data_IF_586260693433
#
_entry.id   IF_586260693433
#
_cell.length_a   1.000
_cell.length_b   1.000
_cell.length_c   1.000
_cell.angle_alpha   90.00
_cell.angle_beta   90.00
_cell.angle_gamma   90.00
#
_symmetry.space_group_name_H-M   'P 1'
#
loop_
_entity.id
_entity.type
_entity.pdbx_description
1 polymer ?
#
# COMPACT_ATOMS: atom_id res chain seq x y z
N UNK A 1 -18.36 13.98 28.26
CA UNK A 1 -18.06 15.10 27.94
C UNK A 1 -17.12 15.10 26.76
N UNK A 2 -15.82 14.46 27.18
CA UNK A 2 -14.52 14.13 26.61
C UNK A 2 -14.86 13.53 25.25
N UNK A 3 -15.71 12.94 24.95
CA UNK A 3 -15.80 11.77 23.92
C UNK A 3 -15.92 12.92 22.89
N UNK A 4 -16.72 13.92 23.07
CA UNK A 4 -17.27 14.94 21.43
C UNK A 4 -16.67 15.52 21.04
N UNK A 5 -15.06 15.74 21.59
CA UNK A 5 -13.89 16.76 21.16
C UNK A 5 -13.04 16.03 20.27
N UNK A 6 -12.93 14.68 20.00
CA UNK A 6 -11.55 14.50 19.53
C UNK A 6 -12.24 14.11 18.04
N UNK A 7 -13.46 14.07 17.56
CA UNK A 7 -13.82 13.78 16.46
C UNK A 7 -14.17 15.55 15.65
N UNK A 8 -14.47 16.25 16.48
CA UNK A 8 -14.10 17.59 15.99
C UNK A 8 -12.80 18.67 15.74
N UNK A 9 -11.71 18.04 16.89
CA UNK A 9 -10.40 18.30 16.52
C UNK A 9 -9.87 17.79 15.28
N UNK A 10 -10.17 16.57 14.56
CA UNK A 10 -9.91 15.87 13.08
C UNK A 10 -10.64 17.03 12.11
N UNK A 11 -11.55 17.16 12.16
CA UNK A 11 -12.61 18.00 11.67
C UNK A 11 -12.14 19.09 10.89
N UNK A 12 -11.96 20.04 12.54
CA UNK A 12 -11.24 21.14 12.24
C UNK A 12 -10.00 21.33 11.65
N UNK A 13 -9.27 20.40 11.83
CA UNK A 13 -7.77 19.92 11.30
C UNK A 13 -7.88 20.52 10.08
N UNK A 14 -8.35 19.23 9.05
CA UNK A 14 -8.78 18.63 7.64
C UNK A 14 -9.38 20.33 7.29
N UNK A 15 -10.37 21.11 7.68
CA UNK A 15 -10.59 22.39 7.48
C UNK A 15 -10.11 23.52 7.05
N UNK A 16 -8.85 23.49 8.72
CA UNK A 16 -7.89 24.50 8.40
C UNK A 16 -6.85 23.78 7.21
N UNK A 17 -6.68 22.89 7.28
CA UNK A 17 -5.73 22.39 5.87
C UNK A 17 -6.46 23.01 4.48
N UNK A 18 -7.47 22.56 4.21
CA UNK A 18 -8.17 23.12 3.09
C UNK A 18 -8.08 24.65 2.72
N UNK A 19 -8.44 25.49 3.71
CA UNK A 19 -8.24 26.80 3.92
C UNK A 19 -6.94 27.51 3.63
N UNK A 20 -6.09 26.70 4.07
CA UNK A 20 -4.69 27.33 3.89
C UNK A 20 -4.61 26.57 2.65
N UNK A 21 -4.39 25.43 1.97
CA UNK A 21 -4.30 25.21 0.73
C UNK A 21 -4.57 26.54 0.04
N UNK A 22 -6.50 26.67 -0.20
CA UNK A 22 -6.91 27.12 -0.81
C UNK A 22 -6.27 29.35 -0.47
N UNK A 23 -5.79 29.48 0.32
CA UNK A 23 -5.47 30.98 0.55
C UNK A 23 -4.15 31.37 0.24
N UNK A 24 -2.71 29.93 0.03
CA UNK A 24 -1.42 29.93 -0.45
C UNK A 24 -1.98 29.95 -2.10
N UNK A 25 -2.38 29.09 -2.69
CA UNK A 25 -2.64 29.04 -4.22
C UNK A 25 -3.15 30.46 -4.54
N UNK A 26 -4.08 31.40 -4.03
CA UNK A 26 -4.54 32.39 -4.27
C UNK A 26 -3.64 33.21 -4.04
N UNK A 27 -2.57 33.76 -3.32
CA UNK A 27 -1.66 34.58 -2.99
C UNK A 27 -0.56 34.14 -3.92
N UNK A 28 -0.72 32.96 -4.70
CA UNK A 28 0.94 32.40 -5.48
C UNK A 28 1.63 32.58 -4.43
N UNK A 29 2.35 31.72 -3.53
CA UNK A 29 2.87 31.83 -2.27
C UNK A 29 3.31 30.69 -2.83
N UNK A 30 4.68 30.18 -2.84
CA UNK A 30 5.37 29.05 -2.67
C UNK A 30 5.66 29.07 -1.68
N UNK A 31 5.26 27.85 -1.07
CA UNK A 31 5.32 27.35 0.68
C UNK A 31 5.66 25.80 1.32
N UNK A 32 6.57 25.95 1.76
CA UNK A 32 7.41 24.41 2.03
C UNK A 32 7.09 24.15 3.69
N UNK A 33 6.54 22.96 3.80
CA UNK A 33 5.74 22.21 5.00
C UNK A 33 6.60 21.25 5.24
N UNK A 34 7.11 21.18 6.36
CA UNK A 34 7.53 20.42 6.88
C UNK A 34 6.83 19.02 7.86
N UNK A 35 6.50 18.10 7.78
CA UNK A 35 5.35 17.11 8.91
C UNK A 35 6.51 15.57 8.77
N UNK A 36 5.71 15.12 10.22
CA UNK A 36 5.90 13.66 9.83
C UNK A 36 4.94 13.26 9.43
N UNK A 37 3.51 13.54 9.10
CA UNK A 37 2.45 12.99 8.96
C UNK A 37 1.87 12.95 7.09
N UNK A 38 2.42 12.27 7.39
CA UNK A 38 1.77 11.37 5.44
C UNK A 38 0.69 11.99 4.64
N UNK A 39 -0.47 12.06 5.65
CA UNK A 39 -1.58 12.12 4.73
C UNK A 39 -1.58 13.78 5.24
N UNK A 40 -1.26 14.49 5.83
CA UNK A 40 -0.83 15.71 5.84
C UNK A 40 0.03 16.27 4.56
N UNK A 41 1.30 15.50 4.58
CA UNK A 41 1.73 15.97 3.13
C UNK A 41 0.57 15.95 2.19
N UNK A 42 0.41 14.04 2.02
CA UNK A 42 -0.18 14.00 0.77
C UNK A 42 -1.60 15.00 0.15
N UNK A 43 -2.01 15.62 1.23
CA UNK A 43 -2.78 15.98 1.08
C UNK A 43 -2.98 17.81 1.15
N UNK A 44 -2.06 18.38 1.53
CA UNK A 44 -1.37 20.09 1.37
C UNK A 44 -0.38 19.86 0.26
N UNK A 45 0.44 19.51 -0.64
CA UNK A 45 1.67 19.44 -1.07
C UNK A 45 0.91 19.00 -2.39
N UNK A 46 1.76 20.04 -3.71
CA UNK A 46 2.16 19.36 -4.90
C UNK A 46 3.16 18.88 -5.01
N UNK A 47 4.18 18.52 -4.50
CA UNK A 47 5.45 17.65 -4.23
C UNK A 47 5.65 17.39 -3.10
N UNK A 48 5.83 16.06 -3.07
CA UNK A 48 6.59 15.48 -1.45
C UNK A 48 8.04 15.30 -2.07
N UNK A 49 8.74 15.36 -0.54
CA UNK A 49 9.86 14.72 -0.20
C UNK A 49 10.12 14.16 0.82
N UNK A 50 10.69 12.99 0.47
CA UNK A 50 10.94 11.73 1.74
C UNK A 50 12.40 12.27 2.35
N UNK A 51 12.83 12.93 3.04
CA UNK A 51 14.18 12.70 3.69
C UNK A 51 14.19 11.61 4.82
N UNK A 52 15.34 10.85 4.34
CA UNK A 52 16.15 9.81 5.62
C UNK A 52 16.65 10.11 5.51
N UNK A 53 17.85 9.42 6.79
CA UNK A 53 19.46 10.06 7.08
C UNK A 53 19.96 10.96 6.60
N UNK A 54 19.17 12.09 6.96
CA UNK A 54 19.70 13.46 6.23
C UNK A 54 19.88 13.57 4.37
N UNK A 55 19.08 12.70 3.98
CA UNK A 55 19.26 12.66 2.42
C UNK A 55 17.81 12.74 1.82
N UNK A 56 17.69 13.61 0.79
CA UNK A 56 16.03 12.99 -0.34
C UNK A 56 16.16 12.42 -1.20
N UNK A 57 15.62 11.09 -0.22
CA UNK A 57 15.48 9.73 -1.00
C UNK A 57 14.61 10.16 -2.49
N UNK A 58 13.62 10.77 -2.07
CA UNK A 58 12.48 10.57 -2.80
C UNK A 58 11.74 12.08 -3.13
N UNK A 59 11.56 12.86 -4.12
CA UNK A 59 10.94 13.91 -4.69
C UNK A 59 10.23 13.89 -5.82
N UNK A 60 8.71 13.46 -5.50
CA UNK A 60 7.95 13.41 -6.77
C UNK A 60 6.16 13.86 -6.39
N UNK A 61 4.65 14.05 -7.05
CA UNK A 61 3.52 14.48 -6.63
C UNK A 61 3.41 13.15 -5.63
N UNK A 62 2.46 13.42 -4.56
CA UNK A 62 1.90 12.69 -4.16
C UNK A 62 2.12 11.41 -4.00
N UNK A 63 0.73 11.36 -5.47
CA UNK A 63 0.72 9.72 -5.48
C UNK A 63 1.50 9.12 -6.14
N UNK A 64 2.96 9.23 -7.15
CA UNK A 64 4.09 8.53 -7.28
C UNK A 64 4.58 8.44 -5.78
N UNK A 65 4.53 9.12 -4.86
CA UNK A 65 5.42 8.36 -3.80
C UNK A 65 4.71 8.01 -2.96
N UNK A 66 3.15 7.83 -3.17
CA UNK A 66 2.49 6.66 -2.61
C UNK A 66 2.68 5.35 -2.87
N UNK A 67 2.24 5.10 -4.50
CA UNK A 67 2.35 4.24 -5.20
C UNK A 67 3.72 3.75 -6.16
N UNK A 68 4.22 4.39 -6.15
CA UNK A 68 5.86 4.12 -6.43
C UNK A 68 6.61 4.42 -6.00
N UNK A 69 7.21 3.79 -4.25
CA UNK A 69 8.13 4.16 -3.51
C UNK A 69 9.34 3.85 -4.86
N UNK A 70 10.61 4.48 -4.57
CA UNK A 70 11.51 4.31 -5.40
C UNK A 70 12.88 3.30 -4.65
N UNK A 71 12.39 3.28 -3.58
CA UNK A 71 13.56 2.08 -2.70
C UNK A 71 12.77 1.71 -1.24
N UNK A 72 13.14 0.50 -1.31
CA UNK A 72 13.00 -0.13 0.27
C UNK A 72 12.70 0.83 1.43
N UNK A 73 13.87 1.41 1.92
CA UNK A 73 13.70 2.50 2.46
C UNK A 73 12.33 3.59 2.54
N UNK A 74 12.26 3.71 1.89
CA UNK A 74 10.82 5.09 1.02
C UNK A 74 9.48 4.04 1.28
N UNK A 75 9.80 2.84 1.26
CA UNK A 75 8.90 1.83 0.95
C UNK A 75 8.26 1.56 2.48
N UNK A 76 9.15 1.04 3.42
CA UNK A 76 9.22 1.21 4.72
C UNK A 76 9.20 2.54 5.50
N UNK A 77 9.63 3.13 5.27
CA UNK A 77 9.22 4.77 5.96
C UNK A 77 7.87 5.25 5.95
N UNK A 78 7.15 4.83 4.56
CA UNK A 78 5.70 5.34 4.58
C UNK A 78 4.64 3.68 4.88
N UNK A 79 4.94 2.50 5.66
CA UNK A 79 4.57 1.50 6.05
C UNK A 79 3.68 1.10 5.03
N UNK A 80 4.51 0.60 3.28
CA UNK A 80 3.60 0.34 2.57
C UNK A 80 2.93 -1.25 2.64
N UNK A 81 3.23 -1.92 3.20
CA UNK A 81 3.25 -3.65 3.26
C UNK A 81 4.46 -4.22 3.66
N UNK A 82 4.55 -5.08 2.80
CA UNK A 82 5.77 -6.59 2.89
C UNK A 82 6.45 -6.74 1.72
N UNK A 83 7.58 -7.00 1.43
CA UNK A 83 8.64 -7.42 0.55
C UNK A 83 8.25 -9.13 0.74
N UNK A 84 8.31 -9.55 -0.74
CA UNK A 84 8.12 -10.73 -1.05
C UNK A 84 8.54 -11.45 -2.33
N UNK A 85 10.15 -12.20 -2.08
CA UNK A 85 10.56 -12.92 -3.06
C UNK A 85 9.59 -13.27 -4.67
N UNK A 86 9.74 -12.70 -5.49
CA UNK A 86 9.52 -13.28 -6.56
C UNK A 86 10.21 -13.38 -8.24
N UNK A 87 10.12 -13.96 -8.92
CA UNK A 87 10.93 -14.80 -10.17
C UNK A 87 9.84 -13.60 -11.30
N UNK A 88 10.51 -12.75 -11.76
CA UNK A 88 10.18 -12.36 -13.38
C UNK A 88 9.93 -13.07 -13.86
N UNK A 89 9.00 -13.66 -14.83
CA UNK A 89 8.75 -14.53 -16.01
C UNK A 89 8.90 -14.26 -17.36
N UNK A 90 7.63 -12.66 -17.42
CA UNK A 90 7.86 -12.54 -18.71
C UNK A 90 8.34 -10.64 -18.57
N UNK A 91 8.82 -10.57 -19.25
CA UNK A 91 9.11 -8.61 -19.58
C UNK A 91 8.73 -7.75 -20.72
N UNK A 92 8.34 -8.67 -21.62
CA UNK A 92 8.50 -8.26 -23.23
C UNK A 92 6.75 -7.34 -23.69
N UNK A 93 5.87 -7.46 -22.78
CA UNK A 93 4.62 -7.38 -22.39
C UNK A 93 4.25 -6.11 -22.02
N UNK A 94 3.53 -5.61 -22.53
CA UNK A 94 2.99 -4.23 -21.45
C UNK A 94 2.27 -4.53 -20.62
N UNK A 95 2.48 -6.05 -19.33
CA UNK A 95 1.95 -6.18 -18.58
C UNK A 95 2.67 -7.27 -18.34
N UNK A 96 3.78 -7.25 -17.43
CA UNK A 96 4.61 -8.09 -16.86
C UNK A 96 3.87 -9.30 -15.99
N UNK A 97 4.82 -10.66 -15.55
CA UNK A 97 4.33 -11.46 -15.10
C UNK A 97 5.05 -11.84 -14.18
N UNK A 98 5.09 -12.05 -12.60
CA UNK A 98 5.65 -12.55 -12.08
C UNK A 98 5.19 -13.42 -10.92
N UNK A 99 5.88 -14.53 -10.91
CA UNK A 99 5.67 -15.97 -9.66
C UNK A 99 6.23 -15.95 -8.78
N UNK A 100 5.32 -16.10 -7.82
CA UNK A 100 5.57 -16.30 -6.16
C UNK A 100 5.27 -18.08 -6.41
N UNK A 101 6.23 -18.52 -5.24
CA UNK A 101 5.71 -20.11 -5.18
C UNK A 101 4.40 -20.72 -4.73
N UNK A 102 3.73 -20.15 -3.81
CA UNK A 102 2.71 -20.64 -3.01
C UNK A 102 1.83 -19.10 -3.81
N UNK A 103 2.15 -18.15 -3.93
CA UNK A 103 0.78 -17.43 -4.42
C UNK A 103 0.50 -17.58 -5.72
N UNK A 104 1.41 -18.14 -6.55
CA UNK A 104 1.31 -18.25 -8.27
C UNK A 104 1.34 -17.23 -8.77
N UNK A 105 0.54 -17.14 -9.97
CA UNK A 105 1.12 -15.78 -11.10
C UNK A 105 0.49 -14.72 -10.35
N UNK A 106 1.67 -12.95 -10.15
CA UNK A 106 0.97 -11.98 -10.15
C UNK A 106 1.37 -10.96 -11.55
N UNK A 107 0.33 -10.26 -11.59
CA UNK A 107 0.48 -10.04 -12.96
C UNK A 107 0.27 -8.14 -12.37
N UNK A 108 0.95 -7.75 -13.47
CA UNK A 108 0.72 -5.53 -13.08
C UNK A 108 1.82 -4.84 -14.21
N UNK A 109 1.76 -3.61 -14.34
CA UNK A 109 2.85 -3.11 -14.75
C UNK A 109 3.76 -3.09 -13.84
N UNK A 110 4.89 -2.65 -14.61
CA UNK A 110 6.41 -3.35 -13.62
C UNK A 110 6.97 -1.79 -13.75
N UNK A 111 7.39 -0.84 -12.90
CA UNK A 111 7.92 0.56 -12.69
C UNK A 111 9.11 0.56 -13.71
N UNK A 112 10.07 -0.88 -13.07
CA UNK A 112 11.04 -1.19 -13.79
C UNK A 112 11.44 -2.38 -14.42
N UNK A 113 12.38 -2.09 -15.81
CA UNK A 113 12.69 -3.33 -16.15
C UNK A 113 13.73 -4.34 -15.71
N UNK A 114 13.26 -5.37 -15.21
CA UNK A 114 14.05 -6.75 -14.62
C UNK A 114 14.12 -7.64 -15.93
N UNK A 115 15.38 -8.43 -16.18
CA UNK A 115 15.41 -9.47 -17.04
C UNK A 115 14.58 -10.30 -16.96
N UNK A 116 13.66 -11.35 -17.82
CA UNK A 116 13.49 -12.45 -17.32
C UNK A 116 14.13 -13.38 -16.93
N UNK A 117 13.87 -14.15 -15.77
CA UNK A 117 14.42 -15.29 -14.70
C UNK A 117 14.79 -14.59 -13.74
N UNK A 118 14.71 -13.14 -13.50
CA UNK A 118 15.63 -12.45 -11.99
C UNK A 118 14.62 -13.09 -11.13
N UNK A 119 15.51 -13.00 -10.14
CA UNK A 119 14.63 -12.75 -8.29
C UNK A 119 14.62 -11.59 -8.07
N UNK A 120 13.22 -11.09 -7.73
CA UNK A 120 13.20 -9.32 -6.93
C UNK A 120 12.51 -9.56 -5.85
N UNK A 121 12.88 -8.69 -5.19
CA UNK A 121 11.68 -8.06 -3.67
C UNK A 121 10.23 -7.31 -4.68
N UNK A 122 9.13 -8.05 -4.76
CA UNK A 122 7.89 -7.25 -4.79
C UNK A 122 7.47 -6.80 -3.69
N UNK A 123 7.23 -5.51 -3.87
CA UNK A 123 6.57 -4.77 -2.31
C UNK A 123 4.26 -5.38 -2.67
N UNK A 124 4.31 -5.67 -1.57
CA UNK A 124 2.87 -6.10 -2.06
C UNK A 124 2.18 -5.66 -0.34
N UNK A 125 1.14 -4.84 -0.94
CA UNK A 125 0.27 -3.69 -0.20
C UNK A 125 -1.02 -4.63 0.39
N UNK A 126 -1.70 -4.26 1.23
CA UNK A 126 -2.62 -4.65 1.36
C UNK A 126 -4.23 -4.77 0.88
N UNK A 127 -3.80 -3.84 0.12
CA UNK A 127 -5.21 -3.80 -0.84
C UNK A 127 -4.30 -4.29 -1.85
N UNK A 128 -3.62 -5.07 -2.72
CA UNK A 128 -3.32 -6.09 -4.09
C UNK A 128 -3.85 -7.55 -3.80
N UNK A 129 -4.52 -8.10 -2.44
CA UNK A 129 -4.56 -9.28 -2.33
C UNK A 129 -6.37 -8.92 -2.41
N UNK A 130 -6.74 -9.60 -3.15
CA UNK A 130 -8.83 -9.60 -3.37
C UNK A 130 -9.32 -10.72 -2.57
N UNK A 131 -10.05 -10.42 -1.66
CA UNK A 131 -10.69 -11.86 -1.26
C UNK A 131 -11.60 -12.53 -2.32
N UNK A 132 -11.50 -13.72 -2.15
CA UNK A 132 -12.55 -14.90 -2.92
C UNK A 132 -12.56 -15.88 -2.48
N UNK A 133 -13.95 -15.82 -1.79
CA UNK A 133 -14.11 -17.49 -1.00
C UNK A 133 -13.88 -18.65 -2.26
N UNK A 134 -14.58 -18.10 -3.96
CA UNK A 134 -14.06 -19.41 -4.96
C UNK A 134 -13.39 -19.78 -5.19
N UNK A 135 -12.02 -19.04 -4.54
CA UNK A 135 -10.83 -19.34 -5.11
C UNK A 135 -10.19 -20.58 -4.65
N UNK A 136 -9.56 -21.36 -5.67
CA UNK A 136 -8.27 -22.47 -5.12
C UNK A 136 -7.21 -22.04 -4.11
N UNK A 137 -7.04 -20.92 -4.28
CA UNK A 137 -5.81 -20.51 -3.49
C UNK A 137 -6.52 -20.25 -2.30
N UNK A 138 -5.92 -20.79 -1.52
CA UNK A 138 -6.41 -20.66 0.14
C UNK A 138 -5.34 -20.10 1.22
N UNK A 139 -5.11 -19.51 1.84
CA UNK A 139 -4.26 -19.50 3.10
C UNK A 139 -4.93 -18.98 4.45
N UNK A 140 -4.01 -19.41 5.35
CA UNK A 140 -4.73 -19.73 6.91
C UNK A 140 -4.18 -17.88 7.54
N UNK A 141 -5.75 -17.92 8.26
CA UNK A 141 -5.96 -16.16 8.46
C UNK A 141 -5.26 -16.80 10.41
N UNK A 142 -3.95 -15.76 10.26
CA UNK A 142 -3.18 -15.97 11.58
C UNK A 142 -3.76 -14.78 12.76
N UNK A 143 -4.07 -13.16 11.79
CA UNK A 143 -4.22 -12.41 12.88
C UNK A 143 -6.05 -11.81 12.00
N UNK A 144 -6.52 -10.64 12.70
CA UNK A 144 -7.76 -10.12 11.97
C UNK A 144 -7.63 -8.71 12.90
N UNK A 145 -7.88 -7.58 12.60
CA UNK A 145 -7.68 -6.61 13.62
C UNK A 145 -8.75 -5.66 12.85
N UNK A 146 -10.02 -5.20 13.29
CA UNK A 146 -11.06 -4.45 12.86
C UNK A 146 -10.97 -2.98 13.21
N UNK A 147 -10.87 -1.91 11.80
CA UNK A 147 -10.42 -0.80 11.95
C UNK A 147 -11.77 -0.13 11.75
N UNK A 148 -12.98 -0.17 11.82
CA UNK A 148 -14.30 0.64 11.73
C UNK A 148 -14.37 0.22 10.56
N UNK A 149 -14.46 0.46 9.35
CA UNK A 149 -14.63 0.30 7.82
C UNK A 149 -14.27 -0.59 6.99
N UNK A 150 -12.98 -1.18 7.88
CA UNK A 150 -12.45 -2.81 7.16
C UNK A 150 -11.63 -3.26 8.54
N UNK A 151 -11.33 -4.78 7.77
CA UNK A 151 -10.71 -5.46 8.99
C UNK A 151 -9.18 -5.63 7.92
N UNK A 152 -8.14 -5.61 8.62
CA UNK A 152 -6.96 -6.15 8.17
C UNK A 152 -6.52 -7.63 8.75
N UNK A 153 -6.66 -8.54 7.52
CA UNK A 153 -6.02 -10.11 8.15
C UNK A 153 -4.39 -10.21 7.98
N UNK A 154 -4.06 -10.89 8.37
CA UNK A 154 -2.86 -11.19 8.32
C UNK A 154 -2.90 -12.63 7.75
N UNK A 155 -2.70 -13.19 6.82
CA UNK A 155 -2.36 -14.65 6.15
C UNK A 155 -1.30 -15.26 6.40
N UNK A 156 -0.79 -16.30 6.94
CA UNK A 156 0.14 -17.17 6.13
C UNK A 156 0.60 -18.24 5.14
N UNK A 157 1.65 -17.94 4.47
CA UNK A 157 1.95 -18.87 4.04
C UNK A 157 2.67 -19.56 4.37
N UNK A 158 2.67 -20.93 3.59
CA UNK A 158 3.28 -22.38 4.26
C UNK A 158 4.90 -22.00 4.45
N UNK A 159 5.36 -21.07 3.88
CA UNK A 159 6.62 -20.82 4.01
C UNK A 159 6.88 -19.87 5.10
N UNK A 160 5.55 -19.33 5.81
CA UNK A 160 6.00 -18.59 7.11
C UNK A 160 5.95 -17.02 6.83
N UNK A 161 5.60 -16.86 5.67
CA UNK A 161 5.44 -15.22 5.47
C UNK A 161 3.83 -14.96 6.28
N UNK A 162 4.00 -13.41 6.40
CA UNK A 162 2.99 -13.00 6.78
C UNK A 162 2.12 -11.86 6.08
N UNK A 163 1.27 -12.18 4.99
CA UNK A 163 0.57 -11.37 3.62
C UNK A 163 -0.26 -10.49 4.51
N UNK A 164 -0.46 -9.60 4.38
CA UNK A 164 -1.54 -8.40 5.28
C UNK A 164 -2.59 -8.37 3.70
N UNK A 165 -3.87 -8.29 4.26
CA UNK A 165 -4.76 -8.22 3.45
C UNK A 165 -6.15 -7.20 3.90
N UNK A 166 -6.35 -6.44 3.33
CA UNK A 166 -7.77 -5.62 3.44
C UNK A 166 -8.93 -5.70 2.72
N UNK A 167 -10.15 -5.93 3.88
CA UNK A 167 -11.27 -6.36 3.67
C UNK A 167 -12.23 -5.05 4.19
N UNK A 168 -13.23 -4.81 2.85
CA UNK A 168 -14.37 -3.94 3.72
C UNK A 168 -15.26 -4.38 4.90
N UNK A 169 -15.44 -3.28 6.01
CA UNK A 169 -15.86 -4.06 7.08
C UNK A 169 -17.68 -4.96 6.50
N UNK A 170 -18.20 -4.26 5.50
CA UNK A 170 -19.15 -4.73 5.07
C UNK A 170 -19.39 -6.34 4.13
N UNK A 171 -18.02 -6.89 4.41
CA UNK A 171 -18.26 -7.91 3.74
C UNK A 171 -18.97 -9.03 4.14
N UNK A 172 -19.39 -9.72 3.65
CA UNK A 172 -20.78 -10.50 4.36
C UNK A 172 -20.38 -11.95 4.98
N UNK A 173 -19.15 -12.32 4.41
CA UNK A 173 -18.66 -13.40 5.50
C UNK A 173 -16.80 -13.02 6.19
N UNK A 174 -17.19 -13.09 7.33
CA UNK A 174 -15.97 -13.05 8.43
C UNK A 174 -15.42 -14.15 8.46
N UNK A 175 -13.74 -14.15 8.52
CA UNK A 175 -12.97 -15.10 8.50
C UNK A 175 -12.65 -15.15 9.89
N UNK A 176 -12.78 -16.01 10.57
CA UNK A 176 -11.66 -16.29 12.41
C UNK A 176 -10.19 -16.37 12.05
N UNK A 177 -9.50 -16.66 13.18
CA UNK A 177 -8.34 -17.49 12.95
C UNK A 177 -8.50 -18.97 12.86
N UNK A 178 -7.19 -18.90 12.05
CA UNK A 178 -6.57 -20.41 12.02
C UNK A 178 -8.29 -21.24 10.48
N UNK A 179 -9.20 -20.16 9.94
CA UNK A 179 -9.75 -19.85 8.91
C UNK A 179 -9.12 -20.39 7.51
N UNK A 180 -9.93 -20.92 6.80
CA UNK A 180 -9.07 -20.93 5.31
C UNK A 180 -9.29 -19.12 4.57
N UNK A 181 -8.81 -18.14 4.49
CA UNK A 181 -9.10 -17.14 3.33
C UNK A 181 -8.88 -17.25 2.14
N UNK A 182 -9.39 -17.51 1.15
CA UNK A 182 -9.36 -17.28 -0.29
C UNK A 182 -8.78 -16.29 -1.05
N UNK A 183 -7.90 -16.09 -1.72
CA UNK A 183 -7.37 -14.69 -2.27
C UNK A 183 -7.76 -14.90 -3.94
N UNK A 184 -7.85 -14.02 -4.47
CA UNK A 184 -8.17 -14.16 -5.83
C UNK A 184 -7.38 -14.92 -6.85
N UNK A 185 -7.43 -15.51 -7.19
CA UNK A 185 -6.32 -15.97 -8.47
C UNK A 185 -6.04 -15.88 -9.97
N UNK A 186 -5.46 -15.68 -10.98
CA UNK A 186 -4.28 -14.74 -10.75
C UNK A 186 -4.46 -13.38 -9.87
N UNK A 187 -3.59 -12.84 -9.26
CA UNK A 187 -3.22 -11.84 -8.62
C UNK A 187 -3.00 -10.54 -9.68
N UNK A 188 -3.62 -9.48 -9.56
CA UNK A 188 -3.53 -8.21 -10.07
C UNK A 188 -3.42 -7.68 -9.09
N UNK A 189 -1.88 -6.46 -9.82
CA UNK A 189 -1.52 -5.43 -8.93
C UNK A 189 -1.02 -4.50 -10.25
N UNK A 190 -1.89 -3.06 -9.74
CA UNK A 190 -1.40 -1.67 -11.07
C UNK A 190 -0.41 -1.81 -11.23
N UNK A 191 0.34 -1.28 -9.98
CA UNK A 191 1.46 -0.85 -10.17
C UNK A 191 2.26 -1.94 -9.15
N UNK A 192 3.11 -2.79 -9.62
CA UNK A 192 4.46 -3.56 -9.61
C UNK A 192 5.56 -2.86 -9.19
N UNK A 193 5.99 -2.98 -7.66
CA UNK A 193 7.17 -2.13 -7.32
C UNK A 193 8.08 -3.38 -6.87
N UNK A 194 9.13 -3.26 -7.50
CA UNK A 194 10.20 -4.54 -7.30
C UNK A 194 11.08 -3.70 -7.11
N UNK A 195 12.34 -4.09 -6.53
CA UNK A 195 13.35 -4.24 -5.66
C UNK A 195 14.43 -5.07 -5.84
#
# INVERSE_FOLDING_TARGET
>A
ILGRLVGSEMCIRDRIQVSVKKLLKRINLTTIIVTHDSYEAFSMADKCGIILNQELKQYDVPYNVHHEPNSIDVANFLNKGIFIDVQVVDSECAVHRLKHDELGEIRGKLSNNFPSGSKVKLLLQPEDLIHDDQSKLKLEVVDRKFRGTNFIYTLKTKKGEHLPVFVHSHHIHQHEKSEQFGVKSPIYIDHLVCF
#
